data_IF_417225405004
#
_entry.id   IF_417225405004
#
_cell.length_a   1.000
_cell.length_b   1.000
_cell.length_c   1.000
_cell.angle_alpha   90.00
_cell.angle_beta   90.00
_cell.angle_gamma   90.00
#
_symmetry.space_group_name_H-M   'P 1'
#
loop_
_entity.id
_entity.type
_entity.pdbx_description
1 polymer ?
#
# COMPACT_ATOMS: atom_id res chain seq x y z
N UNK A 1 12.40 -19.02 6.44
CA UNK A 1 10.44 -18.61 5.91
C UNK A 1 10.81 -18.05 4.80
N UNK A 2 10.58 -18.02 3.62
CA UNK A 2 10.67 -17.60 2.95
C UNK A 2 9.06 -17.10 2.39
N UNK A 3 8.73 -15.69 3.19
CA UNK A 3 7.33 -14.57 2.74
C UNK A 3 7.20 -14.60 1.43
N UNK A 4 6.62 -14.97 1.08
CA UNK A 4 6.54 -14.49 -0.63
C UNK A 4 5.77 -12.78 -0.48
N UNK A 5 6.71 -11.69 -1.35
CA UNK A 5 6.80 -10.55 -0.99
C UNK A 5 5.32 -10.09 -1.34
N UNK A 6 4.56 -8.88 -0.59
CA UNK A 6 3.30 -8.37 -0.94
C UNK A 6 3.39 -7.61 -1.75
N UNK A 7 2.32 -7.61 -3.75
CA UNK A 7 2.50 -6.09 -4.20
C UNK A 7 1.50 -5.46 -4.18
N UNK A 8 1.30 -4.69 -4.44
CA UNK A 8 0.42 -3.42 -4.70
C UNK A 8 0.60 -2.52 -5.66
N UNK A 9 -0.69 -1.79 -5.90
CA UNK A 9 -0.86 -0.66 -7.06
C UNK A 9 -0.96 0.70 -6.23
N UNK A 10 -0.77 1.97 -5.88
CA UNK A 10 -0.74 2.86 -5.46
C UNK A 10 -1.42 3.52 -7.27
N UNK A 11 -2.76 4.12 -6.78
CA UNK A 11 -3.40 4.91 -8.35
C UNK A 11 -3.65 6.12 -7.51
N UNK A 12 -3.27 7.21 -8.35
CA UNK A 12 -3.30 8.41 -8.20
C UNK A 12 -3.63 9.48 -9.44
N UNK A 13 -4.06 10.82 -9.58
CA UNK A 13 -3.94 11.31 -10.92
C UNK A 13 -3.33 11.63 -11.56
N UNK A 14 -2.10 11.43 -11.04
CA UNK A 14 -0.62 11.55 -11.57
C UNK A 14 -0.39 9.99 -12.47
N UNK A 15 -0.81 8.92 -12.47
CA UNK A 15 -1.22 7.35 -12.91
C UNK A 15 -0.97 6.35 -11.63
N UNK A 16 -0.71 4.90 -12.14
CA UNK A 16 -0.35 4.06 -11.32
C UNK A 16 1.13 3.98 -11.25
N UNK A 17 1.48 3.75 -9.78
CA UNK A 17 2.57 2.89 -9.06
C UNK A 17 2.97 1.58 -8.69
N UNK A 18 3.48 0.97 -8.81
CA UNK A 18 3.70 -0.33 -8.48
C UNK A 18 4.47 -0.17 -6.96
N UNK A 19 3.91 -1.35 -6.35
CA UNK A 19 4.61 -0.99 -4.96
C UNK A 19 4.76 -2.22 -4.24
N UNK A 20 6.13 -2.27 -3.22
CA UNK A 20 5.86 -3.86 -1.94
C UNK A 20 4.88 -2.65 -1.05
N UNK A 21 4.49 -4.14 -0.29
CA UNK A 21 3.65 -3.59 0.87
C UNK A 21 4.30 -4.55 1.92
N UNK A 22 4.40 -3.11 2.98
CA UNK A 22 4.93 -4.08 4.49
C UNK A 22 4.21 -3.69 5.84
N UNK A 23 3.77 -4.43 6.79
CA UNK A 23 3.26 -4.26 8.18
C UNK A 23 1.61 -3.69 8.16
N UNK A 24 1.02 -4.74 7.01
CA UNK A 24 -0.46 -4.60 6.41
C UNK A 24 -1.12 -4.74 7.91
N UNK A 25 -1.60 -3.44 8.22
CA UNK A 25 -3.06 -3.62 9.06
C UNK A 25 -4.24 -3.11 8.91
N UNK A 26 -4.97 -3.20 9.62
CA UNK A 26 -6.53 -2.42 9.32
C UNK A 26 -6.81 -1.02 8.99
N UNK A 27 -5.81 -0.18 9.85
CA UNK A 27 -5.78 1.21 9.26
C UNK A 27 -4.77 1.71 8.04
N UNK A 28 -3.84 0.56 8.09
CA UNK A 28 -2.91 1.41 7.36
C UNK A 28 -1.88 0.21 6.97
N UNK A 29 -0.38 0.17 6.12
CA UNK A 29 0.70 -0.03 6.10
C UNK A 29 1.64 0.83 5.79
N UNK A 30 2.85 0.08 5.17
CA UNK A 30 3.98 1.11 4.79
C UNK A 30 3.96 0.31 3.05
N UNK A 31 4.70 0.98 2.42
CA UNK A 31 4.84 0.87 0.91
C UNK A 31 6.12 1.47 0.58
N UNK A 32 7.01 0.10 -0.24
CA UNK A 32 8.36 0.68 -1.11
C UNK A 32 8.10 0.76 -2.21
N UNK A 33 8.91 2.37 -2.88
CA UNK A 33 8.65 2.02 -4.36
C UNK A 33 10.29 1.72 -4.74
N UNK A 34 10.55 1.30 -6.23
CA UNK A 34 11.59 0.93 -7.12
C UNK A 34 12.48 2.56 -7.37
N UNK A 35 11.54 3.27 -7.57
CA UNK A 35 12.00 5.01 -7.83
C UNK A 35 11.49 5.90 -7.39
N UNK A 36 12.30 6.79 -6.60
CA UNK A 36 11.65 8.70 -6.44
C UNK A 36 9.86 8.66 -6.05
N UNK A 37 9.54 8.22 -5.41
CA UNK A 37 8.17 8.16 -5.07
C UNK A 37 7.25 9.32 -5.14
N UNK A 38 7.82 9.98 -6.15
CA UNK A 38 7.07 11.83 -5.77
C UNK A 38 5.85 11.64 -6.28
N UNK A 39 5.12 11.30 -7.16
CA UNK A 39 3.74 10.90 -7.81
C UNK A 39 2.57 10.25 -6.67
N UNK A 40 2.92 9.80 -5.60
CA UNK A 40 2.16 8.78 -4.93
C UNK A 40 1.67 9.25 -3.65
N UNK A 41 2.37 10.71 -3.26
CA UNK A 41 2.40 11.47 -2.14
C UNK A 41 0.98 12.47 -2.26
N UNK A 42 -0.15 11.90 -0.89
CA UNK A 42 -1.11 12.56 -0.87
C UNK A 42 -2.72 11.45 -0.82
N UNK A 43 -3.64 11.73 -1.47
CA UNK A 43 -4.90 11.23 -1.59
C UNK A 43 -4.58 10.47 -2.91
N UNK A 44 -4.74 8.89 -2.91
CA UNK A 44 -4.30 7.98 -3.12
C UNK A 44 -5.71 6.57 -3.28
N UNK A 45 -5.60 5.43 -4.34
CA UNK A 45 -7.01 4.47 -4.34
C UNK A 45 -5.45 3.36 -4.02
N UNK A 46 -5.26 2.42 -3.49
CA UNK A 46 -4.30 1.35 -3.22
C UNK A 46 -5.35 -0.11 -3.60
N UNK A 47 -4.61 -0.44 -4.51
CA UNK A 47 -4.45 -1.73 -4.46
C UNK A 47 -3.46 -2.75 -3.77
N UNK A 48 -3.79 -3.89 -3.29
CA UNK A 48 -3.33 -5.06 -2.62
C UNK A 48 -3.73 -6.41 -3.06
N UNK A 49 -2.34 -6.96 -4.22
CA UNK A 49 -2.54 -8.39 -5.06
C UNK A 49 -3.87 -7.76 -5.82
N UNK A 50 -4.97 -8.69 -5.92
CA UNK A 50 -6.17 -8.32 -6.61
C UNK A 50 -7.39 -7.89 -5.90
N UNK A 51 -6.79 -7.24 -4.33
CA UNK A 51 -7.83 -7.12 -3.44
C UNK A 51 -7.81 -5.09 -3.95
N UNK A 52 -9.15 -4.63 -4.09
CA UNK A 52 -9.58 -3.16 -3.73
C UNK A 52 -10.19 -2.47 -4.95
N UNK A 53 -9.65 -1.11 -5.33
CA UNK A 53 -9.53 -0.10 -4.86
C UNK A 53 -9.50 0.10 -3.12
N UNK A 54 -8.63 0.70 -2.44
CA UNK A 54 -8.78 0.79 -1.29
C UNK A 54 -8.31 2.34 -0.71
N UNK A 55 -9.24 3.36 -0.74
CA UNK A 55 -9.39 4.83 -0.87
C UNK A 55 -8.58 4.95 0.53
N UNK A 56 -7.14 6.05 0.29
CA UNK A 56 -6.03 6.20 1.23
C UNK A 56 -5.61 7.16 0.96
N UNK A 57 -4.57 7.79 2.25
CA UNK A 57 -3.64 8.59 2.06
C UNK A 57 -2.02 8.48 2.28
N UNK A 58 -1.42 8.52 1.37
CA UNK A 58 -0.31 8.09 1.62
C UNK A 58 1.05 9.77 2.08
N UNK A 59 2.00 8.86 2.94
CA UNK A 59 2.98 10.52 3.63
C UNK A 59 3.92 9.46 3.80
N UNK A 60 4.96 10.53 3.07
CA UNK A 60 6.36 10.16 3.04
C UNK A 60 7.14 10.04 3.88
N UNK A 61 7.58 8.61 4.02
CA UNK A 61 9.04 8.78 5.67
C UNK A 61 10.40 8.90 4.86
N UNK A 62 10.64 8.73 3.63
CA UNK A 62 12.22 8.91 3.42
C UNK A 62 11.90 8.82 1.60
N UNK A 63 12.95 8.62 0.64
CA UNK A 63 12.92 8.22 -0.72
C UNK A 63 11.98 7.79 -1.61
N UNK A 64 11.99 6.12 -0.62
CA UNK A 64 11.35 5.21 -1.45
C UNK A 64 10.64 4.13 -0.42
N UNK A 65 10.17 5.43 0.91
CA UNK A 65 9.18 4.63 1.98
C UNK A 65 8.30 5.55 1.68
N UNK A 66 7.07 4.93 2.00
CA UNK A 66 5.54 6.03 2.54
C UNK A 66 4.70 5.34 3.10
N UNK A 67 3.81 5.88 4.47
CA UNK A 67 3.17 5.59 5.27
C UNK A 67 2.14 5.92 4.20
N UNK A 68 0.68 4.14 4.05
CA UNK A 68 -0.52 4.56 3.77
C UNK A 68 -1.31 4.18 5.00
N UNK A 69 -2.17 5.86 5.04
CA UNK A 69 -3.58 4.98 6.08
C UNK A 69 -4.88 5.11 4.98
N UNK A 70 -5.76 3.72 5.33
CA UNK A 70 -6.63 3.57 4.64
C UNK A 70 -7.50 4.69 5.07
N UNK A 71 -9.14 5.16 4.39
CA UNK A 71 -9.65 6.05 4.47
C UNK A 71 -11.08 5.29 5.72
N UNK A 72 -10.80 3.99 5.21
CA UNK A 72 -11.82 3.07 6.20
C UNK A 72 -10.64 1.96 6.78
N UNK A 73 -11.14 1.24 7.34
CA UNK A 73 -10.19 -0.30 7.80
C UNK A 73 -10.60 -0.99 6.90
N UNK A 74 -9.39 -2.10 6.69
CA UNK A 74 -10.05 -3.16 5.97
C UNK A 74 -10.69 -4.12 6.87
N UNK A 75 -11.36 -4.97 5.96
CA UNK A 75 -11.79 -6.11 6.29
C UNK A 75 -10.77 -7.50 7.07
N UNK A 76 -11.22 -7.61 8.39
CA UNK A 76 -10.28 -8.32 9.18
C UNK A 76 -9.48 -9.52 8.20
N UNK A 77 -10.41 -9.84 7.26
CA UNK A 77 -10.22 -11.50 6.53
C UNK A 77 -8.95 -11.26 5.66
N UNK A 78 -9.52 -9.60 5.23
CA UNK A 78 -8.22 -8.88 4.11
C UNK A 78 -7.07 -9.33 4.62
N UNK A 79 -6.43 -8.73 5.92
CA UNK A 79 -5.37 -8.61 6.68
C UNK A 79 -4.75 -9.92 7.07
N UNK A 80 -5.90 -10.81 7.28
CA UNK A 80 -5.81 -12.30 8.09
C UNK A 80 -5.14 -13.51 6.61
N UNK A 81 -5.88 -12.89 5.47
CA UNK A 81 -5.09 -13.54 4.15
C UNK A 81 -3.61 -13.24 3.63
N UNK A 82 -3.24 -11.62 3.96
CA UNK A 82 -2.15 -11.30 3.53
C UNK A 82 -0.95 -11.44 4.97
N UNK A 83 -0.72 -11.52 6.30
CA UNK A 83 -0.65 -11.40 6.87
C UNK A 83 0.33 -13.26 7.33
N UNK A 84 -0.35 -14.10 6.50
CA UNK A 84 0.07 -15.89 6.73
C UNK A 84 1.19 -15.95 5.87
N UNK A 85 1.88 -15.17 4.81
CA UNK A 85 2.83 -15.29 3.85
C UNK A 85 4.20 -14.88 3.94
#
# INVERSE_FOLDING_TARGET
>A
MNTTPLYGECVSPGGSTPVRISDLARLGCAVEVDAPGAGIEGELSLWIGAVGPFAATAIRKDSRSLAVRFAEPLDTQIVRHFAVS
#
